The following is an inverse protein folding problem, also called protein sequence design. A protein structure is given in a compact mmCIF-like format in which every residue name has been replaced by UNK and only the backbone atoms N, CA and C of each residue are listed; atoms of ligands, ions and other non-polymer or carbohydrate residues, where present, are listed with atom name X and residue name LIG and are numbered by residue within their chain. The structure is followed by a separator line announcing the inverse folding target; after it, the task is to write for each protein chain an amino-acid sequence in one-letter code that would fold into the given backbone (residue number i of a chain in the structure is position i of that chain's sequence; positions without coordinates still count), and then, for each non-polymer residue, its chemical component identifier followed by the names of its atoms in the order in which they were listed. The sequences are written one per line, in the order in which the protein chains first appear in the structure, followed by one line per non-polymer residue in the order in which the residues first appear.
data_IF_407612276343
#
_entry.id   IF_407612276343
#
_cell.length_a   1.000
_cell.length_b   1.000
_cell.length_c   1.000
_cell.angle_alpha   90.00
_cell.angle_beta   90.00
_cell.angle_gamma   90.00
#
_symmetry.space_group_name_H-M   'P 1'
#
loop_
_entity.id
_entity.type
_entity.pdbx_description
1 polymer ?
#
# COMPACT_ATOMS: atom_id res chain seq x y z
N UNK A 1 -2.68 -21.73 0.64
CA UNK A 1 -1.76 -20.71 0.71
C UNK A 1 -2.58 -19.20 0.47
N UNK A 2 -2.30 -18.31 0.90
CA UNK A 2 -2.99 -17.23 0.63
C UNK A 2 -2.55 -16.76 -0.47
N UNK A 3 -3.46 -15.46 -1.51
CA UNK A 3 -2.41 -15.12 -2.48
C UNK A 3 -2.51 -13.41 -2.47
N UNK A 4 -0.98 -13.59 -2.76
CA UNK A 4 -0.39 -11.36 -2.08
C UNK A 4 -1.50 -11.23 -2.76
N UNK A 5 -2.00 -10.92 -4.10
CA UNK A 5 -2.94 -9.90 -4.80
C UNK A 5 -4.26 -9.95 -3.88
N UNK A 6 -4.91 -11.18 -4.00
CA UNK A 6 -6.43 -11.20 -3.29
C UNK A 6 -6.35 -10.09 -2.03
N UNK A 7 -4.76 -10.34 -1.01
CA UNK A 7 -4.46 -9.29 0.17
C UNK A 7 -4.09 -7.96 -0.01
N UNK A 8 -3.49 -7.62 -1.16
CA UNK A 8 -3.24 -6.20 -1.47
C UNK A 8 -4.91 -5.48 -2.02
N UNK A 9 -5.24 -6.70 -2.54
CA UNK A 9 -7.07 -6.01 -3.28
C UNK A 9 -7.96 -5.23 -2.40
N UNK A 10 -7.46 -5.78 -1.29
CA UNK A 10 -8.60 -5.62 0.25
C UNK A 10 -8.31 -4.15 0.81
N UNK A 11 -6.76 -3.44 0.23
CA UNK A 11 -6.36 -1.79 1.04
C UNK A 11 -7.29 -1.42 -0.12
N UNK A 12 -8.04 -1.68 -1.85
CA UNK A 12 -8.08 -0.73 -2.19
C UNK A 12 -9.51 -0.26 -2.01
N UNK A 13 -10.14 0.64 -2.07
CA UNK A 13 -10.79 1.73 -1.34
C UNK A 13 -11.06 2.08 0.73
N UNK A 14 -10.38 1.82 0.86
CA UNK A 14 -10.24 1.98 2.32
C UNK A 14 -10.33 3.17 2.53
N UNK A 15 -10.53 3.63 3.43
CA UNK A 15 -10.80 4.94 4.25
C UNK A 15 -9.04 5.08 4.77
N UNK A 16 -8.45 6.75 4.59
CA UNK A 16 -7.37 7.07 5.44
C UNK A 16 -7.77 8.00 5.61
N UNK A 17 -8.50 8.93 7.23
CA UNK A 17 -8.80 10.24 7.70
C UNK A 17 -10.36 10.76 6.54
N UNK A 18 -10.57 11.31 5.67
CA UNK A 18 -11.32 11.85 4.97
C UNK A 18 -10.63 11.63 3.36
N UNK A 19 -9.75 10.88 3.03
CA UNK A 19 -9.18 10.21 1.82
C UNK A 19 -9.88 8.73 1.63
N UNK A 20 -9.16 8.12 0.47
CA UNK A 20 -9.59 6.59 0.07
C UNK A 20 -8.04 6.69 -0.74
N UNK A 21 -8.09 5.59 -0.49
CA UNK A 21 -7.08 4.47 -0.88
C UNK A 21 -7.22 4.05 -1.98
N UNK A 22 -6.37 3.85 -3.44
CA UNK A 22 -6.71 3.16 -4.57
C UNK A 22 -5.30 2.91 -4.90
N UNK A 23 -5.38 1.07 -5.35
CA UNK A 23 -4.39 0.40 -5.36
C UNK A 23 -4.50 0.41 -6.78
N UNK A 24 -3.51 1.30 -7.58
CA UNK A 24 -3.72 1.88 -9.14
C UNK A 24 -2.82 0.57 -9.79
N UNK A 25 -1.45 -0.07 -9.14
CA UNK A 25 -0.42 -0.90 -10.07
C UNK A 25 -0.21 -2.26 -8.84
N UNK A 26 -0.81 -3.23 -9.36
CA UNK A 26 -0.64 -4.92 -8.76
C UNK A 26 -0.26 -5.48 -9.77
N UNK A 27 0.82 -6.04 -9.79
CA UNK A 27 1.24 -7.43 -10.65
C UNK A 27 2.65 -8.07 -9.73
N UNK A 28 2.79 -9.00 -10.41
CA UNK A 28 3.89 -9.75 -9.98
C UNK A 28 5.30 -9.63 -11.07
N UNK A 29 6.49 -9.02 -9.70
CA UNK A 29 7.51 -8.67 -10.93
C UNK A 29 8.02 -10.07 -11.48
N UNK A 30 8.90 -9.97 -12.79
CA UNK A 30 9.54 -11.37 -13.25
C UNK A 30 10.65 -12.13 -12.50
N UNK A 31 11.34 -11.51 -12.08
CA UNK A 31 12.93 -11.08 -11.50
C UNK A 31 12.63 -12.00 -10.12
N UNK A 32 11.21 -12.12 -9.51
CA UNK A 32 10.89 -12.16 -7.95
C UNK A 32 9.51 -13.36 -7.49
N UNK A 33 10.04 -14.05 -6.68
CA UNK A 33 9.03 -15.10 -5.85
C UNK A 33 7.56 -15.26 -6.11
N UNK A 34 7.16 -15.95 -6.16
CA UNK A 34 5.37 -16.08 -6.81
C UNK A 34 4.63 -15.46 -4.91
N UNK A 35 5.48 -15.74 -4.26
CA UNK A 35 4.80 -14.66 -3.07
C UNK A 35 4.51 -13.40 -3.05
N UNK A 36 5.26 -12.63 -4.36
CA UNK A 36 5.91 -11.10 -3.91
C UNK A 36 5.14 -10.50 -4.95
N UNK A 37 4.82 -9.48 -4.68
CA UNK A 37 3.82 -8.52 -5.57
C UNK A 37 4.50 -7.06 -5.44
N UNK A 38 4.57 -6.33 -6.37
CA UNK A 38 4.74 -5.15 -6.90
C UNK A 38 3.47 -4.22 -6.49
N UNK A 39 3.21 -3.56 -5.75
CA UNK A 39 2.04 -2.44 -5.71
C UNK A 39 2.45 -0.78 -5.46
N UNK A 40 1.11 -0.47 -5.66
CA UNK A 40 1.06 1.25 -5.37
C UNK A 40 -0.14 1.50 -5.14
N UNK A 41 0.16 2.39 -3.43
CA UNK A 41 -1.47 3.03 -3.50
C UNK A 41 -0.97 4.45 -3.93
N UNK A 42 -2.48 5.13 -3.99
CA UNK A 42 -2.48 6.76 -4.13
C UNK A 42 -3.51 6.65 -3.51
N UNK A 43 -3.95 7.82 -3.22
CA UNK A 43 -5.10 9.08 -2.54
C UNK A 43 -6.29 9.39 -3.16
N UNK A 44 -7.03 9.10 -2.96
CA UNK A 44 -8.45 9.87 -3.85
C UNK A 44 -8.78 10.91 -2.45
N UNK A 45 -9.00 12.16 -2.89
CA UNK A 45 -9.73 13.10 -2.03
C UNK A 45 -10.95 13.28 -3.39
N UNK A 46 -12.43 12.90 -2.54
CA UNK A 46 -13.23 13.43 -3.41
C UNK A 46 -13.35 12.49 -4.50
N UNK A 47 -12.82 12.87 -5.68
CA UNK A 47 -12.68 12.26 -7.42
C UNK A 47 -11.78 12.58 -8.29
N UNK A 48 -10.44 13.15 -7.45
CA UNK A 48 -9.76 13.42 -7.65
C UNK A 48 -8.52 12.46 -7.11
N UNK A 49 -7.37 12.00 -8.06
CA UNK A 49 -6.28 11.51 -7.42
C UNK A 49 -5.03 11.44 -7.22
N UNK A 50 -4.59 11.06 -6.31
CA UNK A 50 -2.88 11.88 -6.27
C UNK A 50 -2.09 11.34 -7.50
N UNK A 51 -1.02 12.97 -7.70
CA UNK A 51 -0.23 12.71 -9.10
C UNK A 51 0.75 11.63 -8.65
N UNK A 52 1.41 11.49 -7.47
CA UNK A 52 2.63 10.29 -6.95
C UNK A 52 1.62 9.49 -5.56
N UNK A 53 2.10 8.05 -6.05
CA UNK A 53 1.84 6.90 -5.20
C UNK A 53 2.10 7.65 -3.49
N UNK A 54 1.43 7.52 -2.99
CA UNK A 54 1.29 7.25 -0.80
C UNK A 54 2.50 6.61 -0.69
N UNK A 55 2.49 5.62 -1.06
CA UNK A 55 3.42 4.06 -1.37
C UNK A 55 3.59 3.40 -1.63
N UNK A 56 4.75 2.58 -2.38
CA UNK A 56 5.23 2.21 -3.70
C UNK A 56 6.11 0.63 -3.08
N UNK A 57 6.03 -0.77 -3.80
CA UNK A 57 6.76 -1.29 -3.78
C UNK A 57 6.54 -2.38 -3.36
N UNK A 58 7.30 -3.66 -2.96
CA UNK A 58 6.76 -5.28 -3.03
C UNK A 58 6.08 -5.40 -1.64
N UNK A 59 5.40 -5.99 -1.53
CA UNK A 59 4.28 -7.44 -0.22
C UNK A 59 4.93 -8.71 -0.99
N UNK A 60 5.20 -8.62 0.36
CA UNK A 60 5.66 -10.76 0.35
C UNK A 60 4.74 -10.96 1.47
N UNK A 61 4.30 -12.03 1.07
CA UNK A 61 3.26 -13.12 2.48
C UNK A 61 4.44 -14.03 2.83
N UNK A 62 5.59 -13.88 2.73
CA UNK A 62 6.45 -14.85 3.24
C UNK A 62 6.90 -16.30 2.89
N UNK A 63 7.18 -17.01 3.33
CA UNK A 63 7.49 -18.63 3.03
C UNK A 63 7.57 -19.17 4.34
N UNK A 64 6.35 -19.49 5.03
CA UNK A 64 6.37 -20.51 6.00
C UNK A 64 7.26 -21.89 6.25
N UNK A 65 7.64 -22.71 4.74
CA UNK A 65 8.20 -23.40 4.64
C UNK A 65 10.12 -22.99 4.75
N UNK A 66 10.40 -21.95 4.70
CA UNK A 66 11.50 -21.40 4.62
C UNK A 66 11.46 -20.49 6.24
N UNK A 67 10.34 -20.35 6.56
CA UNK A 67 10.89 -19.44 7.99
C UNK A 67 10.96 -18.02 7.58
N UNK A 68 9.85 -17.77 6.41
CA UNK A 68 10.24 -16.12 5.90
C UNK A 68 8.89 -15.68 6.49
N UNK A 69 8.69 -14.28 7.28
CA UNK A 69 7.96 -14.00 7.42
C UNK A 69 7.17 -13.29 6.47
N UNK A 70 6.06 -12.57 6.21
CA UNK A 70 5.63 -11.57 5.85
C UNK A 70 5.93 -10.31 5.41
N UNK A 71 6.35 -9.61 5.05
CA UNK A 71 7.07 -8.21 5.09
C UNK A 71 6.87 -7.16 3.93
N UNK A 72 6.86 -5.72 4.02
CA UNK A 72 6.85 -4.87 3.18
C UNK A 72 8.70 -3.79 2.59
N UNK A 73 8.95 -3.97 1.68
CA UNK A 73 9.93 -3.65 0.84
C UNK A 73 9.24 -1.37 -0.45
N UNK A 74 9.10 -0.50 0.56
CA UNK A 74 8.89 0.43 0.24
C UNK A 74 8.94 1.66 0.19
N UNK A 75 9.18 2.40 -0.73
CA UNK A 75 8.69 3.95 -0.74
C UNK A 75 7.20 4.47 -0.09
N UNK A 76 7.60 5.44 1.20
CA UNK A 76 6.29 6.04 1.34
C UNK A 76 6.72 7.56 1.28
N UNK A 77 5.71 8.25 0.76
CA UNK A 77 5.63 9.59 0.21
C UNK A 77 4.95 9.99 1.37
N UNK A 78 5.61 11.07 2.29
CA UNK A 78 4.40 11.06 3.42
C UNK A 78 3.82 12.65 3.10
N UNK A 79 3.88 13.43 1.81
CA UNK A 79 3.52 14.45 1.13
C UNK A 79 3.17 14.40 -0.29
N UNK A 80 2.49 13.75 -0.50
CA UNK A 80 1.78 13.40 -2.05
C UNK A 80 0.67 14.42 -2.98
N UNK A 81 1.47 14.68 -4.02
CA UNK A 81 0.50 15.89 -4.85
C UNK A 81 -0.58 15.67 -5.08
N UNK A 82 -1.73 17.09 -4.86
CA UNK A 82 -2.85 16.38 -5.69
C UNK A 82 -2.62 17.37 -7.27
N UNK A 83 -3.28 17.59 -8.29
CA UNK A 83 -3.31 18.35 -8.86
C UNK A 83 -3.23 19.63 -8.70
N UNK A 84 -4.24 20.42 -7.50
CA UNK A 84 -3.73 22.14 -6.98
C UNK A 84 -3.10 22.10 -5.47
N UNK A 85 -3.11 21.06 -4.79
CA UNK A 85 -2.66 21.27 -4.11
C UNK A 85 -1.87 19.72 -3.38
N UNK A 86 -0.94 19.91 -2.22
CA UNK A 86 -0.20 18.81 -1.60
C UNK A 86 -0.60 18.85 -0.16
N UNK A 87 -0.77 17.69 0.56
CA UNK A 87 -1.45 17.34 1.45
C UNK A 87 0.26 16.66 2.73
N UNK A 88 -0.05 17.06 3.72
CA UNK A 88 1.15 16.29 4.57
C UNK A 88 0.56 15.38 5.42
N UNK A 89 0.43 13.86 5.45
CA UNK A 89 -0.12 12.60 6.17
C UNK A 89 0.39 12.79 7.79
N UNK A 90 1.56 13.37 8.14
CA UNK A 90 1.91 12.99 9.76
C UNK A 90 0.84 14.59 9.97
N UNK A 91 -0.33 15.11 9.54
CA UNK A 91 -1.02 16.10 9.96
C UNK A 91 -2.34 14.75 10.06
N UNK A 92 -2.70 14.93 11.91
CA UNK A 92 -4.43 14.00 12.32
C UNK A 92 -3.62 12.78 12.20
N UNK A 93 -2.41 12.37 12.05
CA UNK A 93 -1.38 10.88 12.16
C UNK A 93 -2.34 9.90 11.00
N UNK A 94 -2.22 10.13 9.75
CA UNK A 94 -2.97 9.71 8.79
C UNK A 94 -1.26 8.99 8.33
N UNK A 95 -0.47 9.11 8.47
CA UNK A 95 0.48 8.39 8.32
C UNK A 95 0.63 7.08 8.97
N UNK A 96 0.33 7.32 10.18
CA UNK A 96 0.19 6.10 11.36
C UNK A 96 -0.98 5.40 11.09
N UNK A 97 -1.90 5.89 10.40
CA UNK A 97 -3.13 5.45 10.35
C UNK A 97 -3.19 4.39 9.24
N UNK A 98 -2.26 4.89 7.91
CA UNK A 98 -2.00 4.02 6.61
C UNK A 98 -1.09 2.85 7.46
N UNK A 99 -0.04 3.05 7.95
CA UNK A 99 0.61 1.79 8.50
C UNK A 99 0.02 1.12 9.41
N UNK A 100 -0.81 1.75 10.30
CA UNK A 100 -1.37 0.21 10.96
C UNK A 100 -2.78 -0.63 9.87
N UNK A 101 -2.83 0.13 8.90
CA UNK A 101 -3.39 -0.99 8.03
C UNK A 101 -2.83 -1.35 7.52
N UNK A 102 -2.15 -1.07 6.39
CA UNK A 102 -0.77 -1.89 5.78
C UNK A 102 -0.02 -3.23 7.18
N UNK A 103 -0.05 -2.64 8.41
CA UNK A 103 0.50 -3.98 9.05
C UNK A 103 -0.58 -5.06 9.83
N UNK A 104 -1.98 -5.06 9.34
CA UNK A 104 -3.14 -5.44 9.77
C UNK A 104 -2.68 -6.60 8.33
N UNK A 105 -2.03 -6.79 7.49
CA UNK A 105 -1.50 -7.97 6.23
C UNK A 105 -0.12 -8.62 6.48
N UNK A 106 0.20 -8.19 7.34
CA UNK A 106 1.54 -9.03 8.13
C UNK A 106 1.29 -9.64 9.14
N UNK A 107 0.13 -9.20 9.59
CA UNK A 107 -0.34 -9.89 11.14
C UNK A 107 -1.14 -11.89 10.77
N UNK A 108 -0.92 -11.90 9.27
CA UNK A 108 -1.40 -12.96 8.18
C UNK A 108 -1.12 -14.02 8.62
#
# INVERSE_FOLDING_TARGET
MKDPELELKKLDGLNLGKYKLLLKSLYRPKSREKEVRYFELYLIDKDTVSKDPVVRGLFSLGRENLNIKPYYDIDFDYKPRFRDYEIDLRIEALDINLFNILSNLLEV
#
